data_IF_663533677966
#
_entry.id   IF_663533677966
#
_cell.length_a   1.000
_cell.length_b   1.000
_cell.length_c   1.000
_cell.angle_alpha   90.00
_cell.angle_beta   90.00
_cell.angle_gamma   90.00
#
_symmetry.space_group_name_H-M   'P 1'
#
loop_
_entity.id
_entity.type
_entity.pdbx_description
1 polymer ?
#
# COMPACT_ATOMS: atom_id res chain seq x y z
N UNK A 1 -31.33 37.01 15.96
CA UNK A 1 -31.88 36.73 17.24
C UNK A 1 -32.55 35.04 16.63
N UNK A 2 -31.99 34.10 17.42
CA UNK A 2 -33.05 33.22 18.07
C UNK A 2 -32.48 32.22 19.03
N UNK A 3 -32.88 32.57 20.03
CA UNK A 3 -33.72 31.62 21.19
C UNK A 3 -32.42 30.53 21.46
N UNK A 4 -32.14 30.27 22.74
CA UNK A 4 -31.44 29.28 23.80
C UNK A 4 -32.34 29.02 24.53
N UNK A 5 -32.39 27.67 24.08
CA UNK A 5 -33.49 27.08 25.59
C UNK A 5 -32.61 26.13 25.99
N UNK A 6 -32.79 26.71 27.31
CA UNK A 6 -32.28 26.51 28.72
C UNK A 6 -33.18 25.65 28.53
N UNK A 7 -32.90 23.73 29.21
CA UNK A 7 -33.87 22.99 29.97
C UNK A 7 -32.89 22.29 31.45
N UNK A 8 -33.48 22.98 32.75
CA UNK A 8 -33.28 22.69 34.01
C UNK A 8 -34.08 21.38 34.12
N UNK A 9 -33.66 20.22 34.44
CA UNK A 9 -34.60 18.89 35.10
C UNK A 9 -33.38 18.84 36.61
N UNK A 10 -34.43 19.45 37.84
CA UNK A 10 -33.94 19.01 39.19
C UNK A 10 -34.94 17.81 39.70
N UNK A 11 -34.42 16.97 40.43
CA UNK A 11 -34.94 15.49 41.00
C UNK A 11 -33.78 15.50 41.72
N UNK A 12 -33.78 15.65 43.02
CA UNK A 12 -32.93 14.76 43.94
C UNK A 12 -33.91 14.18 45.13
N UNK A 13 -33.96 12.75 45.05
CA UNK A 13 -34.28 12.28 46.06
C UNK A 13 -32.95 10.78 46.66
N UNK A 14 -32.65 11.14 47.81
CA UNK A 14 -31.94 10.00 48.29
C UNK A 14 -32.31 8.42 48.37
N UNK A 15 -31.42 7.91 47.67
CA UNK A 15 -31.60 6.46 48.43
C UNK A 15 -30.81 5.57 49.22
N UNK A 16 -31.19 5.13 50.55
CA UNK A 16 -30.23 4.80 51.28
C UNK A 16 -29.65 3.82 50.85
N UNK A 17 -28.29 3.36 51.71
CA UNK A 17 -27.36 2.38 52.19
C UNK A 17 -27.51 0.78 51.53
N UNK A 18 -27.07 0.60 50.51
CA UNK A 18 -26.32 -1.08 50.51
C UNK A 18 -25.29 -0.75 50.46
N UNK A 19 -24.37 -0.74 51.63
CA UNK A 19 -22.82 -0.91 51.66
C UNK A 19 -22.55 -2.25 52.13
N UNK A 20 -22.39 -3.48 51.23
CA UNK A 20 -21.21 -4.88 51.20
C UNK A 20 -20.57 -5.09 49.75
N UNK A 21 -18.99 -5.97 49.77
CA UNK A 21 -18.19 -5.51 49.48
C UNK A 21 -18.04 -5.71 48.20
N UNK A 22 -17.54 -4.90 47.02
CA UNK A 22 -17.25 -4.63 45.74
C UNK A 22 -15.32 -5.19 45.76
N UNK A 23 -15.27 -5.21 46.98
CA UNK A 23 -13.05 -5.08 46.63
C UNK A 23 -12.46 -6.30 46.12
N UNK A 24 -13.27 -7.56 46.59
CA UNK A 24 -13.25 -8.55 45.85
C UNK A 24 -12.91 -8.96 44.10
N UNK A 25 -13.47 -8.14 43.08
CA UNK A 25 -14.07 -8.06 41.79
C UNK A 25 -12.96 -7.39 41.21
N UNK A 26 -12.15 -6.09 42.20
CA UNK A 26 -11.60 -5.39 41.19
C UNK A 26 -9.69 -6.25 40.41
N UNK A 27 -9.81 -7.01 42.20
CA UNK A 27 -8.38 -7.56 41.41
C UNK A 27 -7.71 -8.82 40.58
N UNK A 28 -8.69 -9.07 40.51
CA UNK A 28 -8.89 -10.58 39.62
C UNK A 28 -9.03 -10.30 38.25
N UNK A 29 -9.49 -8.56 37.75
CA UNK A 29 -9.80 -8.38 36.95
C UNK A 29 -8.35 -7.71 36.06
N UNK A 30 -7.60 -7.10 37.24
CA UNK A 30 -6.29 -6.17 37.11
C UNK A 30 -5.35 -7.39 36.67
N UNK A 31 -5.31 -8.46 37.50
CA UNK A 31 -4.46 -9.93 36.81
C UNK A 31 -4.68 -10.42 35.29
N UNK A 32 -6.18 -10.91 34.91
CA UNK A 32 -6.16 -11.32 33.68
C UNK A 32 -5.50 -9.91 32.77
N UNK A 33 -6.13 -8.74 32.59
CA UNK A 33 -5.69 -7.93 31.70
C UNK A 33 -4.14 -7.43 32.00
N UNK A 34 -3.21 -7.54 33.05
CA UNK A 34 -1.93 -7.78 33.03
C UNK A 34 -1.32 -8.82 32.80
N UNK A 35 -1.79 -10.07 32.66
CA UNK A 35 -1.78 -11.21 32.09
C UNK A 35 -1.36 -11.23 30.55
N UNK A 36 -2.74 -10.99 30.39
CA UNK A 36 -3.20 -10.43 28.21
C UNK A 36 -2.23 -9.99 27.78
N UNK A 37 -1.80 -8.43 28.18
CA UNK A 37 -0.83 -7.38 28.58
C UNK A 37 0.08 -8.21 28.49
N UNK A 38 0.65 -8.54 29.21
CA UNK A 38 2.35 -9.23 29.79
C UNK A 38 2.67 -10.70 28.32
N UNK A 39 1.51 -11.39 28.02
CA UNK A 39 1.28 -12.13 26.74
C UNK A 39 1.59 -11.67 25.55
N UNK A 40 1.00 -10.61 25.33
CA UNK A 40 0.95 -10.14 23.97
C UNK A 40 2.03 -9.37 23.53
N UNK A 41 3.15 -8.51 25.06
CA UNK A 41 4.18 -7.77 25.12
C UNK A 41 5.58 -9.01 25.13
N UNK A 42 5.07 -10.58 25.12
CA UNK A 42 5.83 -11.51 25.60
C UNK A 42 5.81 -11.78 24.12
N UNK A 43 4.79 -12.38 23.46
CA UNK A 43 4.68 -12.81 22.07
C UNK A 43 5.23 -11.87 21.04
N UNK A 44 4.97 -10.33 21.54
CA UNK A 44 6.12 -9.74 20.55
C UNK A 44 7.44 -9.21 20.85
N UNK A 45 7.63 -9.60 22.01
CA UNK A 45 9.37 -9.74 22.31
C UNK A 45 9.95 -11.25 21.39
N UNK A 46 9.54 -12.34 21.90
CA UNK A 46 9.80 -13.20 21.03
C UNK A 46 9.58 -13.62 19.43
N UNK A 47 8.43 -13.00 19.41
CA UNK A 47 8.31 -12.34 17.53
C UNK A 47 9.17 -11.25 17.76
N UNK A 48 10.00 -11.10 17.58
CA UNK A 48 11.41 -10.32 16.87
C UNK A 48 11.97 -11.55 17.03
N UNK A 49 11.34 -11.98 15.59
CA UNK A 49 11.48 -12.90 14.61
C UNK A 49 12.69 -11.91 13.74
N UNK A 50 13.73 -12.68 12.95
CA UNK A 50 14.62 -11.99 12.51
C UNK A 50 13.79 -10.97 11.02
N UNK A 51 14.34 -9.69 11.33
CA UNK A 51 13.66 -8.48 10.30
C UNK A 51 13.12 -9.34 9.10
N UNK A 52 11.95 -9.81 8.82
CA UNK A 52 12.04 -9.88 7.61
C UNK A 52 12.70 -9.45 6.48
N UNK A 53 13.25 -9.97 5.23
CA UNK A 53 14.26 -9.78 4.44
C UNK A 53 13.45 -9.92 3.06
N UNK A 54 13.22 -8.54 2.62
CA UNK A 54 12.51 -8.04 1.14
C UNK A 54 13.57 -8.08 0.42
N UNK A 55 13.34 -8.23 -1.30
CA UNK A 55 14.23 -7.63 -2.28
C UNK A 55 13.11 -6.97 -2.99
N UNK A 56 13.83 -5.84 -3.02
CA UNK A 56 13.11 -4.86 -3.94
C UNK A 56 13.71 -4.79 -5.24
N UNK A 57 12.77 -4.80 -6.48
CA UNK A 57 13.45 -4.62 -7.62
C UNK A 57 13.41 -3.07 -8.09
N UNK A 58 14.12 -2.27 -7.81
CA UNK A 58 14.49 -0.85 -7.71
C UNK A 58 15.55 -0.28 -6.82
N UNK A 59 15.89 0.22 -7.56
CA UNK A 59 17.05 0.99 -6.13
C UNK A 59 16.74 2.52 -5.78
N UNK A 60 15.78 3.11 -6.09
CA UNK A 60 14.98 4.40 -6.13
C UNK A 60 14.61 5.02 -4.39
N UNK A 61 15.40 5.24 -4.23
CA UNK A 61 15.31 5.52 -2.31
C UNK A 61 13.68 5.94 -2.02
N UNK A 62 12.97 6.17 -2.71
CA UNK A 62 11.40 6.82 -1.93
C UNK A 62 10.41 5.33 -2.31
N UNK A 63 11.21 4.64 -2.62
CA UNK A 63 10.22 3.29 -3.21
C UNK A 63 11.18 2.02 -2.12
N UNK A 64 12.25 1.98 -1.67
CA UNK A 64 13.22 1.79 -0.67
C UNK A 64 12.29 1.75 0.66
N UNK A 65 12.42 3.26 0.88
CA UNK A 65 11.89 3.95 1.88
C UNK A 65 10.20 3.53 2.24
N UNK A 66 9.71 3.53 1.46
CA UNK A 66 8.21 3.23 1.19
C UNK A 66 7.98 1.66 1.75
N UNK A 67 9.02 0.79 0.81
CA UNK A 67 8.98 -0.47 1.34
C UNK A 67 9.22 -1.01 2.76
N UNK A 68 10.38 -0.40 3.26
CA UNK A 68 10.95 -0.21 4.61
C UNK A 68 9.92 0.04 5.40
N UNK A 69 9.04 0.74 5.66
CA UNK A 69 8.25 0.99 6.67
C UNK A 69 6.90 0.33 6.35
N UNK A 70 6.16 -0.05 4.84
CA UNK A 70 5.27 -0.37 4.80
C UNK A 70 5.41 -1.85 5.36
N UNK A 71 6.18 -2.77 4.85
CA UNK A 71 6.43 -4.39 5.51
C UNK A 71 7.04 -3.96 6.63
N UNK A 72 7.96 -3.62 7.44
CA UNK A 72 8.43 -3.46 8.55
C UNK A 72 9.38 -4.34 8.12
N UNK A 73 10.18 -4.41 7.15
CA UNK A 73 11.23 -4.97 6.85
C UNK A 73 12.64 -4.41 6.38
N UNK A 74 13.90 -5.25 6.28
CA UNK A 74 15.32 -5.16 5.44
C UNK A 74 14.89 -5.71 4.10
N UNK A 75 15.25 -4.41 3.91
CA UNK A 75 15.11 -4.17 2.13
C UNK A 75 16.30 -4.62 1.20
N UNK A 76 16.45 -5.31 0.77
CA UNK A 76 17.52 -5.30 -0.47
C UNK A 76 17.44 -5.02 -1.92
N UNK A 77 17.71 -3.84 -2.29
CA UNK A 77 17.43 -3.00 -3.69
C UNK A 77 18.18 -3.51 -4.47
N UNK A 78 17.47 -4.21 -5.55
CA UNK A 78 18.07 -4.60 -6.81
C UNK A 78 17.87 -3.90 -8.07
N UNK A 79 18.44 -3.58 -8.80
CA UNK A 79 18.28 -2.97 -10.80
C UNK A 79 17.93 -3.92 -11.15
N UNK A 80 16.32 -3.73 -11.70
CA UNK A 80 15.51 -4.86 -12.60
C UNK A 80 15.17 -3.86 -13.61
N UNK A 81 15.41 -4.64 -14.83
CA UNK A 81 14.77 -4.01 -16.27
C UNK A 81 13.33 -4.27 -16.41
N UNK A 82 12.91 -3.47 -16.61
CA UNK A 82 11.08 -3.30 -16.98
C UNK A 82 10.83 -4.14 -17.83
N UNK A 83 11.87 -3.77 -19.13
CA UNK A 83 11.32 -4.23 -20.49
C UNK A 83 9.98 -3.60 -21.21
N UNK A 84 9.77 -2.34 -20.52
CA UNK A 84 8.49 -1.48 -21.21
C UNK A 84 9.74 0.03 -21.63
N UNK A 85 8.42 0.78 -21.90
CA UNK A 85 8.80 1.87 -21.58
C UNK A 85 9.06 2.55 -20.63
N UNK A 86 10.65 3.50 -21.28
CA UNK A 86 11.13 4.48 -19.65
C UNK A 86 9.40 5.06 -19.01
N UNK A 87 8.26 5.69 -19.88
CA UNK A 87 7.06 6.00 -19.01
C UNK A 87 6.44 5.07 -20.03
N UNK A 88 6.00 4.18 -18.84
CA UNK A 88 4.50 3.58 -19.26
C UNK A 88 2.95 4.29 -19.66
N UNK A 89 2.31 3.71 -20.81
CA UNK A 89 1.38 4.13 -20.77
C UNK A 89 0.32 3.56 -20.48
N UNK A 90 -0.65 3.66 -19.55
CA UNK A 90 -1.63 2.50 -19.47
C UNK A 90 -1.32 1.96 -17.89
N UNK A 91 -2.73 1.18 -17.69
CA UNK A 91 -2.14 0.11 -16.27
C UNK A 91 -1.29 -1.38 -16.98
N UNK A 92 -2.26 -1.72 -17.73
CA UNK A 92 -1.49 -3.07 -18.92
C UNK A 92 0.16 -3.08 -19.25
N UNK A 93 0.63 -1.89 -19.63
CA UNK A 93 1.97 -1.76 -19.69
C UNK A 93 2.54 -1.51 -18.06
N UNK A 94 2.08 -0.63 -17.71
CA UNK A 94 2.62 -0.61 -16.19
C UNK A 94 2.53 -1.74 -15.25
N UNK A 95 1.93 -2.88 -15.47
CA UNK A 95 1.51 -4.22 -14.86
C UNK A 95 2.52 -4.56 -15.34
N UNK A 96 2.77 -5.25 -16.65
CA UNK A 96 4.07 -5.59 -17.18
C UNK A 96 5.43 -5.56 -17.14
N UNK A 97 5.20 -4.06 -16.64
CA UNK A 97 6.70 -3.88 -16.49
C UNK A 97 7.10 -3.95 -15.29
N UNK A 98 6.35 -4.29 -13.99
CA UNK A 98 6.20 -4.29 -12.77
C UNK A 98 6.43 -6.00 -12.64
N UNK A 99 5.70 -6.74 -13.29
CA UNK A 99 6.21 -7.90 -13.66
C UNK A 99 7.85 -8.51 -14.24
N UNK A 100 7.68 -7.78 -15.07
CA UNK A 100 9.15 -7.96 -15.56
C UNK A 100 10.23 -7.31 -14.63
N UNK A 101 10.12 -7.16 -13.93
CA UNK A 101 11.26 -6.47 -12.47
C UNK A 101 11.49 -7.76 -11.99
N UNK A 102 10.04 -8.50 -11.56
CA UNK A 102 10.31 -9.31 -10.31
C UNK A 102 11.13 -10.79 -11.15
N UNK A 103 10.68 -10.89 -12.17
CA UNK A 103 11.18 -11.69 -13.43
C UNK A 103 13.02 -11.87 -13.53
N UNK A 104 13.24 -10.69 -13.92
CA UNK A 104 14.75 -10.36 -14.18
C UNK A 104 15.33 -10.32 -12.82
N UNK A 105 14.81 -9.68 -11.65
CA UNK A 105 15.58 -9.24 -10.06
C UNK A 105 15.55 -11.18 -9.96
N UNK A 106 15.19 -11.95 -9.71
CA UNK A 106 14.80 -13.02 -9.67
C UNK A 106 16.33 -13.93 -10.19
N UNK A 107 16.84 -13.06 -10.99
CA UNK A 107 17.36 -14.22 -11.48
C UNK A 107 19.15 -13.40 -11.31
N UNK A 108 19.09 -12.33 -10.72
CA UNK A 108 20.35 -11.52 -10.16
C UNK A 108 20.69 -11.34 -8.92
N UNK A 109 19.63 -11.23 -8.40
CA UNK A 109 19.64 -11.10 -6.82
C UNK A 109 19.71 -12.03 -6.12
N UNK A 110 20.38 -11.49 -4.97
CA UNK A 110 20.47 -12.60 -3.25
C UNK A 110 19.39 -12.93 -2.86
N UNK A 111 19.13 -14.19 -3.06
CA UNK A 111 17.81 -15.02 -2.53
C UNK A 111 17.88 -15.18 -1.11
N UNK A 112 19.34 -14.94 -0.38
CA UNK A 112 19.28 -16.37 0.86
C UNK A 112 18.41 -15.26 2.24
N UNK A 113 17.33 -15.86 2.31
CA UNK A 113 17.18 -15.40 3.29
C UNK A 113 15.62 -14.22 2.84
N UNK A 114 15.39 -14.47 2.06
CA UNK A 114 14.41 -13.31 1.64
C UNK A 114 13.02 -13.84 1.40
N UNK A 115 11.63 -13.55 2.19
CA UNK A 115 10.51 -13.96 2.38
C UNK A 115 9.73 -13.70 1.18
N UNK A 116 9.94 -12.21 0.82
CA UNK A 116 9.22 -11.42 -0.35
C UNK A 116 10.03 -10.67 -1.85
N UNK A 117 9.52 -10.65 -2.43
CA UNK A 117 9.83 -9.87 -3.49
C UNK A 117 8.62 -9.08 -4.02
N UNK A 118 9.31 -7.98 -4.23
CA UNK A 118 8.66 -6.38 -4.52
C UNK A 118 8.83 -5.33 -5.86
N UNK A 119 8.31 -5.54 -6.90
CA UNK A 119 8.16 -4.84 -8.02
C UNK A 119 6.98 -3.38 -7.58
N UNK A 120 7.48 -2.60 -7.87
CA UNK A 120 6.90 -1.22 -8.19
C UNK A 120 7.21 -0.61 -9.15
N UNK A 121 6.24 -0.20 -10.10
CA UNK A 121 6.27 0.38 -11.37
C UNK A 121 5.21 1.45 -11.83
N UNK A 122 5.50 2.70 -12.00
CA UNK A 122 4.81 3.70 -12.04
C UNK A 122 4.51 4.44 -13.56
N UNK A 123 3.48 4.57 -13.81
CA UNK A 123 2.64 4.78 -15.34
C UNK A 123 2.06 5.69 -15.57
N UNK A 124 1.59 6.09 -16.56
CA UNK A 124 0.42 7.58 -16.87
C UNK A 124 -0.84 6.72 -17.28
N UNK A 125 -2.04 6.68 -16.97
CA UNK A 125 -3.39 6.66 -17.41
C UNK A 125 -4.05 7.67 -17.54
N UNK A 126 -4.46 7.36 -18.55
CA UNK A 126 -5.52 8.34 -19.76
C UNK A 126 -7.12 8.08 -19.16
N UNK A 127 -7.65 9.28 -18.50
CA UNK A 127 -8.82 9.39 -18.47
C UNK A 127 -9.60 10.12 -19.06
N UNK A 128 -11.03 9.78 -19.81
CA UNK A 128 -11.82 10.37 -21.08
C UNK A 128 -12.71 10.80 -19.60
N UNK A 129 -13.19 11.73 -19.43
CA UNK A 129 -14.44 12.62 -18.76
C UNK A 129 -15.00 13.54 -20.18
N UNK A 130 -16.49 13.81 -20.07
CA UNK A 130 -17.21 14.43 -20.64
C UNK A 130 -16.41 14.92 -22.15
N UNK A 131 -15.70 14.45 -22.66
CA UNK A 131 -14.86 14.49 -24.14
C UNK A 131 -13.43 15.21 -23.46
N UNK A 132 -13.38 15.15 -22.47
CA UNK A 132 -11.84 15.61 -22.23
C UNK A 132 -11.28 14.95 -21.43
N UNK A 133 -9.54 15.15 -21.82
CA UNK A 133 -8.72 14.45 -21.54
C UNK A 133 -8.27 14.29 -20.28
N UNK A 134 -7.72 13.61 -19.16
CA UNK A 134 -7.09 13.85 -17.77
C UNK A 134 -5.63 12.55 -17.69
N UNK A 135 -4.94 13.52 -17.13
CA UNK A 135 -3.68 11.76 -16.93
C UNK A 135 -3.70 11.82 -14.95
N UNK A 136 -3.59 10.75 -14.71
CA UNK A 136 -3.45 10.48 -13.54
C UNK A 136 -2.00 9.84 -13.66
N UNK A 137 -0.80 10.06 -12.90
CA UNK A 137 0.37 9.23 -12.09
C UNK A 137 -0.03 8.19 -11.25
N UNK A 138 0.52 7.06 -11.43
CA UNK A 138 0.05 6.03 -9.88
C UNK A 138 1.07 5.06 -10.92
N UNK A 139 1.25 3.93 -9.65
CA UNK A 139 2.49 3.00 -9.37
C UNK A 139 1.51 1.89 -9.02
N UNK A 140 2.17 0.86 -9.99
CA UNK A 140 1.38 -0.72 -9.34
C UNK A 140 2.08 -1.20 -8.81
N UNK A 141 2.11 -1.91 -7.62
CA UNK A 141 3.03 -2.62 -6.99
C UNK A 141 2.43 -4.29 -6.73
N UNK A 142 3.32 -4.78 -7.39
CA UNK A 142 3.17 -5.93 -7.14
C UNK A 142 4.34 -7.11 -5.78
N UNK A 143 3.81 -7.62 -5.67
CA UNK A 143 4.24 -8.62 -4.09
C UNK A 143 4.19 -10.16 -4.41
N UNK A 144 5.42 -10.59 -4.27
CA UNK A 144 5.45 -12.33 -4.56
C UNK A 144 5.48 -12.76 -2.88
N UNK A 145 5.16 -13.80 -2.36
CA UNK A 145 5.47 -14.51 -1.06
C UNK A 145 6.29 -16.08 -1.75
N UNK A 146 7.67 -15.96 -1.59
CA UNK A 146 8.14 -16.55 -2.18
C UNK A 146 8.04 -17.95 -1.31
N UNK A 147 7.45 -18.49 0.20
CA UNK A 147 7.04 -19.55 0.92
C UNK A 147 5.75 -19.78 0.32
N UNK A 148 4.87 -18.96 0.02
CA UNK A 148 3.48 -19.55 -0.39
C UNK A 148 3.68 -19.56 -1.72
N UNK A 149 4.06 -18.83 -2.92
CA UNK A 149 3.91 -18.46 -4.25
C UNK A 149 2.82 -17.62 -4.18
N UNK A 150 2.01 -16.78 -3.10
CA UNK A 150 1.04 -16.08 -3.56
C UNK A 150 1.69 -14.76 -3.70
N UNK A 151 0.75 -14.55 -4.78
CA UNK A 151 0.88 -12.49 -5.83
C UNK A 151 -0.49 -12.52 -5.23
N UNK A 152 0.20 -10.42 -5.13
CA UNK A 152 -1.15 -9.63 -4.92
C UNK A 152 -0.70 -8.46 -5.52
N UNK A 153 -1.63 -7.74 -6.57
CA UNK A 153 -1.49 -6.50 -6.70
C UNK A 153 -2.17 -5.18 -6.24
N UNK A 154 -1.85 -3.98 -5.87
CA UNK A 154 -2.38 -3.11 -5.76
C UNK A 154 -1.31 -2.02 -6.62
N UNK A 155 -2.85 -0.71 -6.61
CA UNK A 155 -1.82 0.40 -7.35
C UNK A 155 -2.02 1.59 -6.05
N UNK A 156 -1.39 2.43 -6.07
CA UNK A 156 -1.18 3.83 -5.40
C UNK A 156 -2.33 4.62 -6.09
N UNK A 157 -3.28 5.73 -4.58
CA UNK A 157 -3.75 6.39 -5.53
C UNK A 157 -3.01 7.40 -6.41
N UNK A 158 -3.64 7.39 -7.50
CA UNK A 158 -3.43 8.29 -8.82
C UNK A 158 -3.35 10.02 -8.41
N UNK A 159 -2.37 10.66 -9.18
CA UNK A 159 -2.25 11.72 -8.72
C UNK A 159 -2.59 12.45 -10.33
N UNK A 160 -3.33 13.86 -10.02
CA UNK A 160 -3.37 14.00 -11.67
C UNK A 160 -2.57 14.91 -12.23
N UNK A 161 -1.69 14.68 -13.23
CA UNK A 161 -1.06 15.35 -13.84
C UNK A 161 -1.32 16.63 -14.86
N UNK A 162 -1.29 17.17 -14.36
CA UNK A 162 -1.98 18.48 -15.83
C UNK A 162 -1.93 18.38 -17.12
N UNK A 163 -2.87 17.72 -17.70
CA UNK A 163 -2.59 17.84 -18.95
C UNK A 163 -1.52 18.26 -20.22
N UNK A 164 -1.61 19.58 -19.74
CA UNK A 164 -0.77 20.35 -20.63
C UNK A 164 0.89 19.80 -20.32
N UNK A 165 0.87 19.78 -19.26
CA UNK A 165 2.40 18.92 -19.32
C UNK A 165 2.65 17.91 -20.07
N UNK A 166 1.72 17.23 -20.02
CA UNK A 166 1.35 15.53 -21.19
C UNK A 166 1.78 16.09 -22.08
N UNK A 167 1.19 16.97 -22.62
CA UNK A 167 1.04 17.48 -24.07
C UNK A 167 2.33 17.87 -23.95
N UNK A 168 3.50 18.91 -23.21
CA UNK A 168 4.74 19.46 -23.70
C UNK A 168 5.33 18.40 -23.79
N UNK A 169 5.29 17.47 -22.48
CA UNK A 169 6.02 16.28 -22.38
C UNK A 169 6.21 15.33 -24.06
N UNK A 170 4.85 15.11 -24.37
CA UNK A 170 4.91 14.61 -25.55
C UNK A 170 5.44 15.12 -27.02
N UNK A 171 5.41 16.62 -26.92
CA UNK A 171 5.50 17.20 -27.82
C UNK A 171 7.06 17.62 -27.80
N UNK A 172 7.52 17.21 -27.04
CA UNK A 172 9.31 17.21 -26.93
C UNK A 172 9.94 15.75 -27.11
N UNK A 173 9.06 15.22 -27.63
CA UNK A 173 9.63 13.67 -28.26
C UNK A 173 8.88 12.96 -26.89
N UNK A 174 8.72 12.86 -25.89
CA UNK A 174 8.26 11.48 -25.15
C UNK A 174 10.05 11.21 -24.36
N UNK A 175 10.81 11.93 -24.24
CA UNK A 175 11.92 11.11 -23.73
C UNK A 175 11.58 11.01 -22.08
N UNK A 176 12.33 10.01 -21.38
CA UNK A 176 12.46 10.01 -20.13
C UNK A 176 10.94 9.91 -19.36
N UNK A 177 10.79 10.22 -18.53
CA UNK A 177 9.33 10.21 -17.53
C UNK A 177 8.96 11.81 -17.33
N UNK A 178 7.51 11.84 -17.42
CA UNK A 178 6.97 13.04 -17.17
C UNK A 178 7.08 13.81 -15.99
N UNK A 179 7.57 12.72 -14.74
CA UNK A 179 7.84 13.10 -13.61
C UNK A 179 9.75 14.05 -13.66
N UNK A 180 10.24 13.43 -14.62
CA UNK A 180 11.86 13.66 -15.00
C UNK A 180 11.48 15.48 -15.58
N UNK A 181 10.13 15.63 -16.72
CA UNK A 181 10.11 16.55 -17.36
C UNK A 181 9.66 17.65 -16.35
N UNK A 182 8.74 17.52 -15.15
CA UNK A 182 8.20 18.44 -14.69
C UNK A 182 9.57 19.02 -13.90
N UNK A 183 10.14 18.44 -13.57
CA UNK A 183 11.24 18.33 -12.58
C UNK A 183 12.64 19.22 -13.42
N UNK A 184 13.08 18.94 -14.68
CA UNK A 184 13.65 19.34 -15.69
C UNK A 184 12.91 21.43 -15.70
N UNK A 185 11.85 21.09 -15.87
CA UNK A 185 10.79 23.08 -15.53
C UNK A 185 10.44 23.52 -14.81
N UNK A 186 10.65 22.71 -13.80
CA UNK A 186 10.33 23.59 -12.16
C UNK A 186 11.17 23.59 -11.10
N UNK A 187 12.40 22.82 -11.46
CA UNK A 187 13.53 22.61 -10.59
C UNK A 187 13.14 21.89 -9.41
N UNK A 188 12.39 20.81 -9.09
CA UNK A 188 11.57 20.09 -8.38
C UNK A 188 12.69 18.70 -8.15
N UNK A 189 12.31 18.01 -7.31
CA UNK A 189 12.96 16.53 -6.86
C UNK A 189 12.34 15.88 -8.45
N UNK A 190 13.18 15.63 -9.17
CA UNK A 190 13.04 14.44 -10.71
C UNK A 190 12.12 12.84 -9.93
N UNK A 191 12.72 12.53 -8.64
CA UNK A 191 11.92 11.20 -7.78
C UNK A 191 10.69 11.76 -7.21
N UNK A 192 10.26 13.36 -6.94
CA UNK A 192 9.44 13.01 -6.24
C UNK A 192 8.61 14.58 -6.51
N UNK A 193 8.13 14.47 -7.83
CA UNK A 193 6.95 15.53 -8.50
C UNK A 193 6.00 15.63 -7.62
N UNK A 194 5.41 14.47 -7.45
CA UNK A 194 4.04 14.50 -6.46
C UNK A 194 4.70 15.22 -5.24
N UNK A 195 5.37 15.63 -4.20
CA UNK A 195 5.85 16.82 -3.25
C UNK A 195 5.64 18.13 -3.94
N UNK A 196 5.84 18.35 -4.85
CA UNK A 196 5.51 19.68 -5.55
C UNK A 196 4.73 20.00 -6.03
N UNK A 197 3.83 19.12 -6.58
CA UNK A 197 2.48 18.89 -7.46
C UNK A 197 1.47 19.30 -6.30
N UNK A 198 1.51 18.32 -5.34
CA UNK A 198 0.72 18.82 -4.30
C UNK A 198 0.91 19.42 -3.24
N UNK A 199 1.86 20.35 -3.15
CA UNK A 199 2.30 21.61 -2.43
C UNK A 199 3.07 20.64 -0.95
N UNK A 200 3.54 19.57 -1.12
CA UNK A 200 3.81 18.76 0.06
C UNK A 200 2.69 18.41 0.70
N UNK A 201 1.34 18.49 0.19
CA UNK A 201 0.35 17.77 1.12
C UNK A 201 0.69 15.92 0.89
N UNK A 202 1.35 15.54 -0.07
CA UNK A 202 1.16 13.77 -0.58
C UNK A 202 2.97 13.74 -1.03
N UNK A 203 3.27 13.42 -0.80
CA UNK A 203 5.14 13.10 -1.14
C UNK A 203 4.60 11.78 -1.01
N UNK A 204 5.23 11.19 -2.48
CA UNK A 204 5.48 9.78 -3.65
C UNK A 204 5.56 8.24 -2.50
N UNK A 205 6.41 8.46 -1.46
CA UNK A 205 7.02 7.68 -0.52
C UNK A 205 5.58 7.14 0.13
N UNK A 206 4.64 8.47 0.61
CA UNK A 206 3.62 7.94 1.54
C UNK A 206 2.45 7.11 0.23
N UNK A 207 2.29 7.67 -0.76
CA UNK A 207 1.61 7.05 -1.74
C UNK A 207 2.19 5.44 -2.07
N UNK A 208 2.91 5.61 -2.13
CA UNK A 208 3.69 3.92 -2.55
C UNK A 208 3.32 2.96 -1.07
N UNK A 209 3.39 3.43 -0.46
CA UNK A 209 3.89 2.98 1.02
C UNK A 209 2.36 2.76 1.39
N UNK A 210 0.97 3.20 0.90
CA UNK A 210 -0.24 2.64 0.83
C UNK A 210 -0.45 1.67 0.23
N UNK A 211 -0.17 1.64 -1.43
CA UNK A 211 -0.02 0.87 -2.25
C UNK A 211 0.53 -0.73 -1.70
N UNK A 212 1.68 -0.54 -1.05
CA UNK A 212 2.46 -1.76 -0.56
C UNK A 212 1.38 -2.29 0.45
N UNK A 213 1.31 -1.53 1.53
CA UNK A 213 0.14 -2.40 2.68
C UNK A 213 -1.25 -3.00 1.69
N UNK A 214 -1.61 -2.20 1.35
CA UNK A 214 -3.16 -2.61 0.50
C UNK A 214 -2.34 -4.08 -0.16
N UNK A 215 -1.17 -4.43 -1.10
CA UNK A 215 -1.25 -5.52 -1.49
C UNK A 215 -0.50 -6.33 -0.88
N UNK A 216 0.22 -6.30 0.55
CA UNK A 216 0.57 -7.37 1.47
C UNK A 216 -0.54 -7.70 1.87
N UNK A 217 -1.42 -7.19 2.37
CA UNK A 217 -2.57 -7.37 3.22
C UNK A 217 -3.07 -8.26 2.02
N UNK A 218 -3.37 -7.89 0.67
CA UNK A 218 -4.23 -8.98 0.20
C UNK A 218 -3.23 -10.30 -0.07
N UNK A 219 -2.51 -10.55 -0.27
CA UNK A 219 -1.75 -12.02 -0.19
C UNK A 219 -2.42 -12.99 0.30
N UNK A 220 -3.72 -14.01 -0.52
CA UNK A 220 -4.00 -14.71 0.12
C UNK A 220 -3.24 -16.05 -0.54
N UNK A 221 -2.68 -17.27 0.67
CA UNK A 221 -2.05 -18.21 -0.08
C UNK A 221 -2.89 -18.91 -1.46
N UNK A 222 -2.31 -19.66 -2.03
CA UNK A 222 -2.97 -20.13 -3.20
C UNK A 222 -3.86 -21.13 -3.06
N UNK A 223 -3.69 -22.03 -1.45
CA UNK A 223 -4.21 -23.14 -1.19
C UNK A 223 -6.20 -22.67 -0.50
N UNK A 224 -6.37 -21.12 -0.42
CA UNK A 224 -7.17 -20.99 0.27
C UNK A 224 -7.99 -20.18 -1.21
N UNK A 225 -7.72 -19.90 -2.28
CA UNK A 225 -8.08 -19.93 -3.12
C UNK A 225 -8.82 -21.21 -4.34
N UNK A 226 -8.04 -22.32 -4.59
CA UNK A 226 -8.68 -23.54 -5.33
C UNK A 226 -10.21 -23.75 -4.21
N UNK A 227 -10.15 -23.42 -2.86
CA UNK A 227 -11.51 -24.36 -2.28
C UNK A 227 -12.85 -23.20 -2.40
N UNK A 228 -12.12 -21.98 -2.77
CA UNK A 228 -13.55 -20.85 -3.45
C UNK A 228 -14.09 -21.47 -4.74
N UNK A 229 -12.73 -21.41 -5.67
CA UNK A 229 -13.40 -22.02 -7.02
C UNK A 229 -14.19 -22.83 -6.91
N UNK A 230 -14.13 -23.90 -5.97
CA UNK A 230 -15.00 -25.25 -5.72
C UNK A 230 -16.04 -25.38 -5.42
N UNK A 231 -16.48 -24.07 -4.82
CA UNK A 231 -17.78 -23.36 -4.10
C UNK A 231 -18.45 -22.74 -5.35
N UNK A 232 -17.81 -22.02 -6.64
CA UNK A 232 -18.44 -21.11 -7.03
C UNK A 232 -18.75 -22.07 -8.71
N UNK A 233 -18.16 -23.03 -8.65
CA UNK A 233 -18.59 -23.83 -9.78
C UNK A 233 -19.48 -24.07 -9.97
N UNK A 234 -20.35 -23.35 -10.74
CA UNK A 234 -21.89 -23.16 -11.22
C UNK A 234 -21.85 -24.74 -11.72
N UNK A 235 -23.61 -25.56 -11.83
CA UNK A 235 -23.60 -26.66 -11.93
C UNK A 235 -23.76 -26.29 -13.75
N UNK A 236 -23.17 -27.21 -14.48
CA UNK A 236 -23.23 -27.86 -15.82
C UNK A 236 -24.86 -27.75 -16.15
N UNK A 237 -25.19 -26.31 -16.90
CA UNK A 237 -26.46 -26.10 -17.34
C UNK A 237 -26.71 -26.37 -18.84
N UNK A 238 -26.13 -28.18 -18.52
CA UNK A 238 -26.44 -28.60 -20.05
C UNK A 238 -27.56 -29.16 -20.30
N UNK A 239 -28.58 -28.52 -20.41
CA UNK A 239 -30.13 -28.75 -20.89
C UNK A 239 -30.10 -28.98 -22.23
N UNK A 240 -30.32 -30.20 -22.78
CA UNK A 240 -30.87 -30.56 -24.03
C UNK A 240 -32.58 -30.30 -24.66
#
# INVERSE_FOLDING_TARGET
>A
QSDSQNIACSFAHPCKEMRRPVLGLVLVGASCAAAVYAWYRRSRKHHRAATRRVLLCSEAQAKIHATARALDADVVPVAAESLVREQPLGLDETLAGAMNRLRTASAVGDMEGVELTVAIENGLIQLHQAGEERWLDLAVVVIRDLISGAEAVATSAGLQIPTHVVADWSEAGAEGTVGAFVASNTGCDKQDPHNYLTSGAFPRDLLLENALRLAHASLKPRAALRSSELLFATPDNSGD
#
